data_IF_526720004733
#
_entry.id   IF_526720004733
#
_cell.length_a   1.000
_cell.length_b   1.000
_cell.length_c   1.000
_cell.angle_alpha   90.00
_cell.angle_beta   90.00
_cell.angle_gamma   90.00
#
_symmetry.space_group_name_H-M   'P 1'
#
loop_
_entity.id
_entity.type
_entity.pdbx_description
1 polymer ?
#
# COMPACT_ATOMS: atom_id res chain seq x y z
N UNK A 1 -23.33 -19.76 12.08
CA UNK A 1 -21.80 -19.57 12.93
C UNK A 1 -21.00 -18.16 12.64
N UNK A 2 -21.25 -17.47 13.42
CA UNK A 2 -20.53 -15.77 13.37
C UNK A 2 -19.38 -16.24 14.04
N UNK A 3 -18.19 -16.33 13.24
CA UNK A 3 -17.01 -16.58 13.97
C UNK A 3 -16.22 -15.11 14.17
N UNK A 4 -16.10 -15.18 15.64
CA UNK A 4 -16.09 -13.36 16.39
C UNK A 4 -14.80 -12.35 15.91
N UNK A 5 -15.07 -11.40 15.46
CA UNK A 5 -13.98 -10.40 14.88
C UNK A 5 -12.83 -10.06 15.59
N UNK A 6 -13.32 -10.64 16.88
CA UNK A 6 -11.78 -11.04 18.20
C UNK A 6 -11.02 -12.00 17.93
N UNK A 7 -11.45 -13.25 17.67
CA UNK A 7 -11.52 -14.52 17.34
C UNK A 7 -10.14 -14.34 16.07
N UNK A 8 -11.01 -13.40 15.00
CA UNK A 8 -10.10 -13.25 13.83
C UNK A 8 -8.84 -12.51 14.20
N UNK A 9 -8.79 -11.78 14.76
CA UNK A 9 -7.28 -10.77 15.66
C UNK A 9 -6.74 -11.50 16.43
N UNK A 10 -6.63 -12.43 16.85
CA UNK A 10 -5.81 -13.22 17.89
C UNK A 10 -4.90 -14.09 17.24
N UNK A 11 -5.61 -14.77 16.15
CA UNK A 11 -4.71 -15.74 15.99
C UNK A 11 -3.62 -15.44 14.70
N UNK A 12 -3.38 -14.28 14.33
CA UNK A 12 -2.96 -13.61 13.45
C UNK A 12 -1.33 -13.17 13.59
N UNK A 13 -1.55 -12.60 14.81
CA UNK A 13 -0.63 -11.97 15.49
C UNK A 13 1.19 -12.53 16.03
N UNK A 14 1.36 -13.77 16.20
CA UNK A 14 2.23 -14.81 16.59
C UNK A 14 2.91 -15.27 15.56
N UNK A 15 2.96 -14.95 13.86
CA UNK A 15 3.95 -15.11 12.93
C UNK A 15 5.03 -14.14 13.04
N UNK A 16 5.61 -14.74 12.23
CA UNK A 16 7.48 -13.61 12.32
C UNK A 16 6.68 -12.98 11.53
N UNK A 17 7.87 -12.17 11.33
CA UNK A 17 7.34 -10.68 10.08
C UNK A 17 7.59 -11.21 8.77
N UNK A 18 8.86 -12.26 8.91
CA UNK A 18 8.72 -13.17 7.36
C UNK A 18 7.73 -14.22 7.28
N UNK A 19 7.03 -14.64 7.87
CA UNK A 19 5.73 -15.43 7.53
C UNK A 19 4.90 -14.12 7.07
N UNK A 20 4.71 -13.54 7.63
CA UNK A 20 3.95 -12.52 7.19
C UNK A 20 3.73 -11.59 5.77
N UNK A 21 4.94 -11.40 5.52
CA UNK A 21 5.92 -10.65 4.53
C UNK A 21 5.29 -11.74 3.26
N UNK A 22 5.27 -13.12 3.69
CA UNK A 22 5.45 -13.72 2.73
C UNK A 22 3.84 -14.06 2.09
N UNK A 23 2.98 -14.23 2.92
CA UNK A 23 1.69 -14.64 3.05
C UNK A 23 0.66 -13.15 2.39
N UNK A 24 1.42 -12.10 3.15
CA UNK A 24 1.27 -10.75 2.14
C UNK A 24 1.55 -11.05 0.44
N UNK A 25 2.85 -11.16 0.32
CA UNK A 25 3.31 -11.73 -1.14
C UNK A 25 2.13 -12.67 -1.57
N UNK A 26 2.09 -13.69 -1.58
CA UNK A 26 1.19 -14.26 -1.87
C UNK A 26 -0.07 -14.25 -2.61
N UNK A 27 -0.61 -12.90 -1.47
CA UNK A 27 -2.27 -12.45 -1.53
C UNK A 27 -1.83 -11.67 -2.56
N UNK A 28 -0.60 -10.99 -2.47
CA UNK A 28 -1.02 -9.82 -3.89
C UNK A 28 -0.49 -10.76 -5.09
N UNK A 29 0.18 -11.30 -5.44
CA UNK A 29 -0.09 -12.57 -6.53
C UNK A 29 -1.19 -13.41 -6.97
N UNK A 30 -1.77 -13.85 -6.01
CA UNK A 30 -3.14 -13.91 -6.29
C UNK A 30 -4.16 -12.70 -6.75
N UNK A 31 -3.94 -11.62 -6.07
CA UNK A 31 -4.93 -10.53 -6.57
C UNK A 31 -4.58 -10.39 -8.08
N UNK A 32 -3.33 -9.82 -8.18
CA UNK A 32 -2.94 -9.52 -9.91
C UNK A 32 -3.23 -10.94 -10.59
N UNK A 33 -2.27 -11.86 -10.04
CA UNK A 33 -3.52 -12.88 -11.71
C UNK A 33 -4.61 -13.36 -11.29
N UNK A 34 -5.72 -12.75 -10.51
CA UNK A 34 -7.35 -12.49 -10.88
C UNK A 34 -7.46 -11.64 -11.36
N UNK A 35 -6.40 -10.77 -11.74
CA UNK A 35 -6.84 -9.54 -12.33
C UNK A 35 -6.10 -9.68 -13.90
N UNK A 36 -5.39 -10.34 -13.92
CA UNK A 36 -5.05 -10.78 -15.13
C UNK A 36 -6.05 -11.19 -16.28
N UNK A 37 -7.04 -12.17 -15.83
CA UNK A 37 -8.09 -12.92 -16.98
C UNK A 37 -8.99 -11.42 -17.50
N UNK A 38 -9.28 -11.14 -18.16
CA UNK A 38 -9.74 -10.27 -19.19
C UNK A 38 -11.47 -10.01 -18.66
N UNK A 39 -11.93 -11.44 -18.47
CA UNK A 39 -13.52 -11.48 -18.11
C UNK A 39 -13.37 -10.84 -16.77
N UNK A 40 -12.39 -10.93 -15.65
CA UNK A 40 -12.27 -10.35 -14.24
C UNK A 40 -12.28 -8.82 -14.10
N UNK A 41 -11.57 -8.36 -15.31
CA UNK A 41 -11.41 -6.65 -15.57
C UNK A 41 -12.50 -6.23 -15.94
N UNK A 42 -13.64 -7.13 -16.65
CA UNK A 42 -14.91 -6.04 -16.41
C UNK A 42 -15.86 -6.28 -15.72
N UNK A 43 -15.67 -7.06 -14.69
CA UNK A 43 -16.38 -7.35 -13.23
C UNK A 43 -16.60 -6.69 -12.04
N UNK A 44 -14.59 -6.42 -12.07
CA UNK A 44 -13.68 -6.16 -11.65
C UNK A 44 -13.85 -4.51 -11.10
N UNK A 45 -14.28 -3.43 -10.54
CA UNK A 45 -13.89 -2.15 -10.74
C UNK A 45 -12.71 -1.10 -10.71
N UNK A 46 -12.22 -2.82 -10.11
CA UNK A 46 -10.22 -2.52 -9.87
C UNK A 46 -9.31 -2.52 -10.72
N UNK A 47 -8.36 -1.26 -10.71
CA UNK A 47 -7.38 -0.94 -12.17
C UNK A 47 -5.94 -1.76 -11.98
N UNK A 48 -6.29 -2.93 -12.69
CA UNK A 48 -4.66 -3.69 -12.51
C UNK A 48 -3.56 -3.14 -12.60
N UNK A 49 -3.37 -2.12 -13.14
CA UNK A 49 -2.02 -1.24 -13.11
C UNK A 49 -2.08 -1.02 -11.93
N UNK A 50 -2.71 -0.50 -11.27
CA UNK A 50 -2.38 0.24 -9.88
C UNK A 50 -2.26 -0.63 -9.12
N UNK A 51 -2.86 -2.13 -8.76
CA UNK A 51 -2.90 -3.10 -7.91
C UNK A 51 -1.19 -3.59 -8.33
N UNK A 52 -0.79 -3.70 -9.28
CA UNK A 52 0.45 -3.78 -9.91
C UNK A 52 1.99 -3.33 -8.99
N UNK A 53 1.29 -1.67 -9.35
CA UNK A 53 2.30 -0.93 -9.04
C UNK A 53 2.57 -0.63 -7.44
N UNK A 54 1.39 -0.79 -6.83
CA UNK A 54 1.11 -1.00 -5.13
C UNK A 54 1.76 -2.68 -4.79
N UNK A 55 2.00 -3.79 -5.73
CA UNK A 55 2.25 -5.02 -5.42
C UNK A 55 4.08 -4.99 -5.38
N UNK A 56 4.18 -4.13 -6.73
CA UNK A 56 6.09 -3.73 -6.63
C UNK A 56 6.19 -3.28 -5.67
N UNK A 57 6.04 -1.59 -5.24
CA UNK A 57 6.45 -1.23 -4.15
C UNK A 57 6.75 -1.80 -2.63
N UNK A 58 5.67 -2.87 -2.92
CA UNK A 58 5.38 -3.65 -1.26
C UNK A 58 6.78 -4.81 -1.69
N UNK A 59 6.85 -4.94 -2.76
CA UNK A 59 8.49 -6.10 -3.29
C UNK A 59 9.68 -5.23 -2.72
N UNK A 60 9.78 -4.34 -3.15
CA UNK A 60 10.55 -3.17 -2.95
C UNK A 60 11.14 -2.95 -1.58
N UNK A 61 9.95 -2.70 -0.74
CA UNK A 61 9.81 -2.19 0.54
C UNK A 61 10.78 -3.65 1.82
N UNK A 62 9.75 -4.80 0.98
CA UNK A 62 10.05 -5.91 1.58
C UNK A 62 11.83 -6.54 1.41
N UNK A 63 12.05 -6.58 0.06
CA UNK A 63 13.23 -6.36 -0.06
C UNK A 63 14.47 -5.81 0.44
N UNK A 64 13.99 -4.30 0.79
CA UNK A 64 15.13 -3.57 1.25
C UNK A 64 15.16 -4.04 3.23
N UNK A 65 14.08 -4.44 3.43
CA UNK A 65 14.38 -4.79 4.85
C UNK A 65 14.33 -6.28 5.20
N UNK A 66 14.69 -6.83 4.11
CA UNK A 66 15.17 -8.64 4.34
C UNK A 66 14.01 -9.55 5.02
N UNK A 67 12.87 -8.95 5.06
CA UNK A 67 11.89 -9.37 5.46
C UNK A 67 11.48 -10.32 4.90
N UNK A 68 11.79 -10.97 4.03
CA UNK A 68 11.83 -12.54 3.55
C UNK A 68 12.57 -13.53 3.62
N UNK A 69 14.00 -12.90 4.33
CA UNK A 69 14.68 -13.58 4.84
C UNK A 69 14.37 -14.29 6.21
N UNK A 70 15.23 -15.73 6.37
CA UNK A 70 14.97 -16.43 7.65
C UNK A 70 15.10 -16.27 8.78
N UNK A 71 14.60 -15.98 9.99
CA UNK A 71 15.06 -15.11 11.20
C UNK A 71 16.51 -15.39 11.74
N UNK A 72 17.11 -15.89 10.86
CA UNK A 72 18.47 -16.57 11.48
C UNK A 72 19.67 -15.52 11.00
N UNK A 73 19.51 -15.20 9.62
CA UNK A 73 20.80 -14.14 9.58
C UNK A 73 20.60 -12.62 9.78
N UNK A 74 21.91 -11.75 10.16
CA UNK A 74 21.66 -10.43 10.64
C UNK A 74 20.89 -9.37 9.59
N UNK A 75 20.80 -10.00 8.27
CA UNK A 75 20.13 -9.40 7.12
C UNK A 75 18.99 -9.77 7.44
N UNK A 76 17.93 -10.41 8.26
CA UNK A 76 16.95 -10.42 8.40
C UNK A 76 16.10 -9.30 9.18
N UNK A 77 14.53 -8.81 9.05
CA UNK A 77 14.63 -7.73 9.89
C UNK A 77 14.14 -8.20 11.27
N UNK A 78 13.32 -9.67 11.70
CA UNK A 78 13.12 -10.37 12.63
C UNK A 78 14.33 -10.25 13.54
N UNK A 79 15.70 -10.39 13.06
CA UNK A 79 17.02 -10.53 13.81
C UNK A 79 17.37 -9.19 14.04
N UNK A 80 17.03 -7.90 13.23
CA UNK A 80 17.50 -6.93 13.47
C UNK A 80 16.34 -5.91 14.60
N UNK A 81 14.82 -5.93 14.41
CA UNK A 81 14.33 -5.84 15.43
C UNK A 81 13.98 -6.23 16.57
N UNK A 82 14.66 -7.64 17.21
CA UNK A 82 14.67 -8.61 18.13
C UNK A 82 14.62 -7.81 19.05
N UNK A 83 15.41 -6.61 19.53
CA UNK A 83 15.90 -5.87 20.60
C UNK A 83 14.50 -4.65 20.86
N UNK A 84 13.85 -4.70 19.85
CA UNK A 84 13.15 -3.40 19.74
C UNK A 84 11.02 -4.12 19.46
N UNK A 85 11.37 -4.88 20.69
CA UNK A 85 9.48 -5.77 20.62
C UNK A 85 8.43 -4.83 19.58
N UNK A 86 8.47 -3.23 20.51
CA UNK A 86 7.36 -2.81 19.93
C UNK A 86 7.20 -2.20 18.63
N UNK A 87 8.75 -2.03 17.95
CA UNK A 87 8.48 -1.67 16.56
C UNK A 87 7.78 -3.05 15.95
N UNK A 88 8.23 -4.17 16.09
CA UNK A 88 8.29 -5.49 15.64
C UNK A 88 6.59 -5.69 15.48
N UNK A 89 6.33 -5.45 16.90
CA UNK A 89 4.61 -5.69 17.16
C UNK A 89 3.86 -4.78 16.72
N UNK A 90 4.25 -3.45 16.20
CA UNK A 90 3.48 -2.36 14.95
C UNK A 90 3.90 -2.99 13.14
N UNK A 91 4.78 -3.14 13.62
CA UNK A 91 4.90 -3.86 11.55
C UNK A 91 4.40 -5.10 11.55
N UNK A 92 4.39 -5.93 12.60
CA UNK A 92 3.17 -7.45 12.48
C UNK A 92 1.74 -6.92 12.07
N UNK A 93 1.32 -5.91 13.21
CA UNK A 93 0.04 -5.28 12.72
C UNK A 93 -0.38 -4.23 11.33
N UNK A 94 0.59 -4.14 10.58
CA UNK A 94 0.77 -3.40 9.65
C UNK A 94 0.60 -4.20 8.39
N UNK A 95 1.09 -5.57 8.72
CA UNK A 95 1.26 -6.55 7.49
C UNK A 95 -0.06 -7.24 8.17
N UNK A 96 -0.40 -7.17 9.08
CA UNK A 96 -1.83 -8.06 9.25
C UNK A 96 -3.03 -7.04 8.55
N UNK A 97 -2.99 -5.88 8.53
CA UNK A 97 -4.05 -5.05 8.14
C UNK A 97 -3.84 -4.85 6.70
N UNK A 98 -2.66 -5.44 5.92
CA UNK A 98 -2.14 -5.42 4.41
C UNK A 98 -2.86 -6.75 4.31
N UNK A 99 -2.58 -8.01 4.72
CA UNK A 99 -3.33 -8.96 4.71
C UNK A 99 -4.84 -9.24 4.62
N UNK A 100 -5.65 -8.68 5.80
CA UNK A 100 -6.80 -8.73 5.32
C UNK A 100 -7.32 -7.65 4.54
N UNK A 101 -6.81 -6.61 4.22
CA UNK A 101 -7.09 -5.35 3.40
C UNK A 101 -7.32 -6.22 2.27
N UNK A 102 -6.35 -6.63 1.59
CA UNK A 102 -5.92 -7.90 0.27
C UNK A 102 -7.14 -9.15 -0.12
N UNK A 103 -7.50 -9.53 1.53
CA UNK A 103 -8.66 -10.85 1.37
C UNK A 103 -9.83 -10.26 1.02
N UNK A 104 -10.29 -8.93 1.66
CA UNK A 104 -11.48 -8.02 1.45
C UNK A 104 -11.44 -7.55 0.05
N UNK A 105 -10.48 -7.27 -0.63
CA UNK A 105 -10.17 -7.02 -1.95
C UNK A 105 -10.35 -8.59 -3.40
N UNK A 106 -9.84 -9.27 -2.71
CA UNK A 106 -9.95 -10.63 -3.28
C UNK A 106 -11.58 -10.89 -4.30
N UNK A 107 -12.85 -11.42 -3.35
CA UNK A 107 -13.82 -11.03 -3.97
C UNK A 107 -14.48 -10.16 -4.81
N UNK A 108 -13.94 -9.13 -4.80
CA UNK A 108 -14.09 -8.26 -5.99
C UNK A 108 -13.61 -8.34 -7.09
N UNK A 109 -12.01 -8.56 -7.09
CA UNK A 109 -11.59 -9.20 -7.70
C UNK A 109 -11.90 -9.98 -9.01
N UNK A 110 -12.15 -11.37 -8.07
CA UNK A 110 -12.76 -12.15 -8.60
C UNK A 110 -14.49 -11.97 -9.05
N UNK A 111 -15.09 -11.00 -8.82
CA UNK A 111 -16.52 -10.03 -9.56
C UNK A 111 -17.65 -11.53 -8.48
N UNK A 112 -17.29 -12.04 -7.73
CA UNK A 112 -17.79 -12.91 -6.51
C UNK A 112 -19.05 -11.62 -5.81
N UNK A 113 -18.10 -10.35 -5.69
CA UNK A 113 -18.84 -9.38 -4.29
C UNK A 113 -19.04 -7.69 -5.43
N UNK A 114 -19.22 -7.01 -5.66
CA UNK A 114 -19.02 -5.72 -6.13
C UNK A 114 -18.70 -4.80 -5.36
N UNK A 115 -17.79 -3.88 -5.56
CA UNK A 115 -17.24 -2.81 -4.74
C UNK A 115 -18.48 -1.70 -3.96
N UNK A 116 -18.30 -1.73 -2.62
CA UNK A 116 -18.67 -0.64 -1.98
C UNK A 116 -18.50 0.69 -2.79
N UNK A 117 -19.70 1.14 -3.48
CA UNK A 117 -19.94 2.50 -3.91
C UNK A 117 -20.11 3.29 -2.73
N UNK A 118 -19.79 4.10 -2.03
CA UNK A 118 -20.29 5.16 -1.26
C UNK A 118 -21.46 6.33 -2.22
N UNK A 119 -22.31 6.14 -2.40
CA UNK A 119 -22.77 6.64 -3.42
C UNK A 119 -23.32 8.13 -2.28
N UNK A 120 -22.27 9.19 -2.68
CA UNK A 120 -22.10 10.57 -2.21
C UNK A 120 -23.86 11.35 -2.80
N UNK A 121 -24.66 10.80 -2.22
CA UNK A 121 -25.76 11.66 -2.08
C UNK A 121 -26.13 13.32 -2.84
N UNK A 122 -26.09 13.59 -3.86
CA UNK A 122 -26.14 15.05 -4.32
C UNK A 122 -27.38 15.30 -3.18
N UNK A 123 -27.05 15.93 -2.08
CA UNK A 123 -27.68 16.10 -1.23
C UNK A 123 -27.54 17.50 -0.56
N UNK A 124 -28.08 18.89 -1.74
CA UNK A 124 -28.35 19.87 -1.37
C UNK A 124 -27.30 21.11 -1.39
N UNK A 125 -26.54 21.27 -2.00
CA UNK A 125 -25.83 22.53 -1.62
C UNK A 125 -27.05 23.48 -2.08
N UNK A 126 -27.10 24.09 -1.01
CA UNK A 126 -28.18 25.38 -0.85
C UNK A 126 -27.58 26.15 -1.74
N UNK A 127 -28.23 27.34 -2.82
CA UNK A 127 -27.85 28.36 -3.53
C UNK A 127 -27.81 29.71 -2.48
N UNK A 128 -26.87 29.91 -2.16
CA UNK A 128 -26.78 30.91 -1.15
C UNK A 128 -25.65 31.54 -2.57
N UNK A 129 -25.88 32.87 -2.90
CA UNK A 129 -25.49 33.67 -4.04
C UNK A 129 -24.64 34.49 -2.89
N UNK A 130 -23.65 34.62 -3.29
CA UNK A 130 -22.91 35.96 -2.80
C UNK A 130 -21.65 36.25 -3.58
N UNK A 131 -21.95 37.55 -4.32
CA UNK A 131 -20.66 38.30 -5.69
C UNK A 131 -19.68 38.62 -4.87
N UNK A 132 -18.57 38.82 -5.69
CA UNK A 132 -17.59 39.92 -6.25
C UNK A 132 -16.25 39.08 -5.29
N UNK A 133 -14.73 39.04 -5.96
CA UNK A 133 -14.38 40.15 -7.09
C UNK A 133 -13.51 39.74 -7.82
N UNK A 134 -13.41 40.14 -9.17
CA UNK A 134 -12.23 39.99 -9.83
C UNK A 134 -11.28 41.09 -9.42
N UNK A 135 -10.05 39.87 -9.39
CA UNK A 135 -8.31 40.14 -9.57
C UNK A 135 -8.21 39.63 -11.13
N UNK A 136 -7.74 41.14 -11.56
CA UNK A 136 -6.80 40.47 -12.84
C UNK A 136 -5.70 41.11 -12.62
N UNK A 137 -4.75 40.70 -13.41
CA UNK A 137 -3.34 40.57 -13.45
C UNK A 137 -2.43 40.30 -12.78
N UNK A 138 -1.22 39.77 -12.89
CA UNK A 138 -0.16 39.39 -14.12
C UNK A 138 0.77 38.44 -13.87
N UNK A 139 1.56 38.23 -15.02
CA UNK A 139 2.33 36.67 -15.67
C UNK A 139 3.67 36.76 -14.92
N UNK A 140 3.81 36.31 -13.74
CA UNK A 140 5.38 36.24 -13.25
C UNK A 140 5.96 35.24 -13.78
N UNK A 141 6.44 34.92 -15.21
CA UNK A 141 7.81 34.42 -15.48
C UNK A 141 9.34 34.30 -14.79
N UNK A 142 9.45 33.53 -14.22
CA UNK A 142 9.94 33.46 -13.02
C UNK A 142 11.47 32.54 -13.40
N UNK A 143 12.38 32.22 -14.09
CA UNK A 143 13.41 31.35 -14.15
C UNK A 143 13.58 30.18 -13.21
N UNK A 144 13.06 28.44 -13.12
CA UNK A 144 13.87 28.58 -12.42
C UNK A 144 15.46 28.23 -12.16
N UNK A 145 15.86 28.23 -11.53
CA UNK A 145 17.41 27.80 -11.12
C UNK A 145 17.48 26.43 -10.93
N UNK A 146 18.36 26.45 -12.35
CA UNK A 146 19.61 25.11 -11.99
C UNK A 146 20.07 24.74 -11.29
N UNK A 147 19.73 23.45 -10.57
CA UNK A 147 20.33 22.78 -9.66
C UNK A 147 20.41 21.45 -9.40
N UNK A 148 20.56 20.68 -10.78
CA UNK A 148 21.58 19.66 -11.09
C UNK A 148 22.94 19.87 -10.21
N UNK A 149 22.94 19.93 -8.97
CA UNK A 149 24.28 19.98 -8.64
C UNK A 149 24.58 19.39 -6.65
N UNK A 150 24.00 18.26 -6.89
CA UNK A 150 24.25 17.06 -5.54
C UNK A 150 24.37 15.93 -5.85
N UNK A 151 24.53 15.44 -7.16
CA UNK A 151 24.20 14.00 -7.13
C UNK A 151 26.14 14.08 -7.41
N UNK A 152 27.19 14.74 -7.00
CA UNK A 152 28.67 14.61 -8.16
C UNK A 152 29.51 14.98 -7.11
N UNK A 153 29.55 15.13 -5.99
CA UNK A 153 30.20 15.30 -4.85
C UNK A 153 30.63 13.82 -4.09
N UNK A 154 29.32 13.51 -4.62
CA UNK A 154 30.07 11.28 -3.54
C UNK A 154 30.61 10.30 -4.56
N UNK A 155 31.49 10.78 -5.67
CA UNK A 155 32.66 9.82 -6.09
C UNK A 155 34.23 10.60 -5.91
N UNK A 156 34.28 11.04 -5.43
CA UNK A 156 35.48 11.76 -5.20
C UNK A 156 36.65 11.57 -4.02
N UNK A 157 35.41 10.64 -3.01
CA UNK A 157 35.81 9.93 -1.51
C UNK A 157 36.58 8.68 -1.63
N UNK A 158 36.88 7.97 -2.67
CA UNK A 158 36.78 6.41 -2.66
C UNK A 158 37.67 6.05 -3.65
N UNK A 159 39.27 7.00 -4.63
CA UNK A 159 40.46 6.26 -4.77
C UNK A 159 41.16 7.22 -5.48
#
# INVERSE_FOLDING_TARGET
MRANLADRHSVAMDGTIMLLSTECSRLFEQLTSSLSDIRSQYRSSLRPELVNDQFERYKLWAGNLGAFQNSQPYVSIDYRLRKSPKVASQLKELLNILINSIRDVLPIALGERPNRHIDRDEHGSGNSSDSESKITDSPIDEPLPSEASEASELFELAN
#
